data_IF_863317356139
#
_entry.id   IF_863317356139
#
_cell.length_a   1.000
_cell.length_b   1.000
_cell.length_c   1.000
_cell.angle_alpha   90.00
_cell.angle_beta   90.00
_cell.angle_gamma   90.00
#
_symmetry.space_group_name_H-M   'P 1'
#
loop_
_entity.id
_entity.type
_entity.pdbx_description
1 polymer ?
#
# COMPACT_ATOMS: atom_id res chain seq x y z
N UNK A 1 13.51 -4.59 -1.68
CA UNK A 1 12.41 -4.62 -2.58
C UNK A 1 11.16 -4.47 -1.52
N UNK A 2 9.92 -3.45 -1.36
CA UNK A 2 8.96 -3.30 -0.02
C UNK A 2 8.94 -4.40 -0.16
N UNK A 3 7.96 -4.91 1.40
CA UNK A 3 7.52 -6.11 1.78
C UNK A 3 5.83 -5.66 2.12
N UNK A 4 4.86 -6.50 1.67
CA UNK A 4 3.56 -6.55 2.10
C UNK A 4 2.96 -7.48 2.75
N UNK A 5 2.65 -6.94 4.05
CA UNK A 5 2.14 -7.92 5.01
C UNK A 5 0.57 -7.70 4.72
N UNK A 6 0.14 -9.09 4.66
CA UNK A 6 -1.57 -8.66 4.60
C UNK A 6 -2.09 -8.87 5.76
N UNK A 7 -2.74 -7.45 6.36
CA UNK A 7 -3.81 -7.45 7.64
C UNK A 7 -4.83 -8.08 7.86
N UNK A 8 -5.32 -7.84 6.80
CA UNK A 8 -6.96 -8.39 6.66
C UNK A 8 -7.35 -9.09 5.29
N UNK A 9 -8.11 -9.22 5.11
CA UNK A 9 -8.51 -9.37 3.36
C UNK A 9 -8.62 -8.19 2.64
N UNK A 10 -7.70 -7.94 1.83
CA UNK A 10 -8.09 -6.78 1.09
C UNK A 10 -7.26 -5.60 1.67
N UNK A 11 -6.24 -5.96 2.68
CA UNK A 11 -5.49 -4.65 3.13
C UNK A 11 -4.59 -5.16 3.43
N UNK A 12 -3.38 -4.63 3.36
CA UNK A 12 -1.82 -4.71 3.34
C UNK A 12 -1.17 -3.40 3.75
N UNK A 13 -0.19 -3.92 5.17
CA UNK A 13 1.01 -3.05 5.31
C UNK A 13 1.95 -3.32 4.66
N UNK A 14 2.54 -2.16 3.86
CA UNK A 14 3.77 -1.69 3.55
C UNK A 14 4.93 -1.44 4.43
N UNK A 15 5.89 -2.43 4.39
CA UNK A 15 7.62 -2.10 4.97
C UNK A 15 8.26 -2.06 4.60
N UNK A 16 9.71 -1.73 4.57
CA UNK A 16 10.91 -1.76 4.44
C UNK A 16 11.50 -3.06 4.93
N UNK A 17 12.39 -3.93 4.39
CA UNK A 17 13.31 -5.12 4.59
C UNK A 17 13.13 -5.15 6.04
N UNK A 18 13.94 -4.55 7.03
CA UNK A 18 14.17 -4.27 8.36
C UNK A 18 12.53 -3.93 8.96
N UNK A 19 11.24 -3.66 8.59
CA UNK A 19 10.23 -3.59 9.12
C UNK A 19 9.50 -2.21 9.63
N UNK A 20 9.79 -1.01 8.79
CA UNK A 20 9.83 -0.12 8.58
C UNK A 20 8.49 0.66 8.06
N UNK A 21 7.03 1.10 8.63
CA UNK A 21 6.27 0.96 7.75
C UNK A 21 6.50 2.41 7.12
N UNK A 22 6.37 2.02 5.61
CA UNK A 22 5.92 2.43 4.37
C UNK A 22 4.75 3.30 4.06
N UNK A 23 3.42 2.33 4.85
CA UNK A 23 2.40 2.83 3.98
C UNK A 23 1.32 1.33 4.16
N UNK A 24 0.34 1.42 3.10
CA UNK A 24 -0.80 0.53 3.42
C UNK A 24 -1.62 0.54 1.85
N UNK A 25 -1.89 -0.54 1.61
CA UNK A 25 -2.47 -0.67 0.54
C UNK A 25 -3.97 -1.14 0.59
N UNK A 26 -4.90 -0.72 0.20
CA UNK A 26 -6.26 -1.54 0.41
C UNK A 26 -6.86 -1.75 -1.22
N UNK A 27 -7.41 -2.59 -1.02
CA UNK A 27 -8.33 -3.38 -2.47
C UNK A 27 -9.68 -2.67 -2.24
N UNK A 28 -10.19 -1.83 -3.34
CA UNK A 28 -11.26 -1.20 -3.28
C UNK A 28 -12.16 -1.33 -5.01
N UNK A 29 -11.50 -2.11 -5.36
CA UNK A 29 -12.32 -2.78 -6.52
C UNK A 29 -13.67 -3.54 -6.41
N UNK A 30 -14.50 -3.11 -7.33
CA UNK A 30 -16.22 -3.92 -6.98
C UNK A 30 -15.99 -4.79 -8.47
N UNK A 31 -16.74 -5.96 -8.64
CA UNK A 31 -17.42 -6.47 -9.61
C UNK A 31 -16.24 -6.96 -10.65
N UNK A 32 -15.56 -7.48 -9.91
CA UNK A 32 -14.24 -8.06 -10.33
C UNK A 32 -12.77 -7.22 -10.99
N UNK A 33 -13.33 -6.21 -11.23
CA UNK A 33 -11.98 -5.19 -11.83
C UNK A 33 -11.10 -5.11 -10.24
N UNK A 34 -10.13 -5.63 -10.50
CA UNK A 34 -8.95 -5.12 -9.28
C UNK A 34 -8.57 -3.47 -9.28
N UNK A 35 -9.08 -3.01 -8.23
CA UNK A 35 -8.22 -1.65 -7.80
C UNK A 35 -7.50 -1.64 -6.34
N UNK A 36 -6.55 -1.03 -6.30
CA UNK A 36 -5.88 -0.90 -5.16
C UNK A 36 -5.14 0.91 -5.00
N UNK A 37 -5.81 1.02 -3.57
CA UNK A 37 -5.21 2.62 -3.35
C UNK A 37 -3.93 2.34 -2.54
N UNK A 38 -3.17 2.94 -2.60
CA UNK A 38 -2.01 3.05 -2.02
C UNK A 38 -2.02 4.31 -0.98
N UNK A 39 -1.38 4.44 0.11
CA UNK A 39 -1.11 5.58 0.70
C UNK A 39 0.17 5.58 1.72
N UNK A 40 0.52 6.55 1.65
CA UNK A 40 2.09 6.90 2.19
C UNK A 40 1.98 7.21 3.18
N UNK A 41 2.80 6.58 4.41
CA UNK A 41 2.79 6.97 5.70
C UNK A 41 3.78 8.40 5.98
N UNK A 42 2.89 9.42 6.06
CA UNK A 42 3.82 10.64 6.69
C UNK A 42 3.86 10.67 8.07
N UNK A 43 5.58 10.10 9.02
CA UNK A 43 5.78 10.48 10.40
C UNK A 43 5.48 11.63 10.54
N UNK A 44 5.92 12.68 10.26
CA UNK A 44 5.89 13.86 10.84
C UNK A 44 4.55 14.63 11.15
N UNK A 45 3.66 13.95 10.39
CA UNK A 45 2.10 14.50 10.59
C UNK A 45 1.15 13.25 11.48
N UNK A 46 1.95 12.07 11.81
CA UNK A 46 1.38 11.01 12.21
C UNK A 46 0.54 10.57 11.30
N UNK A 47 0.30 10.44 10.04
CA UNK A 47 -0.97 10.88 8.95
C UNK A 47 -0.57 10.30 7.78
N UNK A 48 -1.80 10.16 6.72
CA UNK A 48 -1.40 9.18 5.21
C UNK A 48 -1.69 10.06 4.46
N UNK A 49 -0.58 9.85 3.17
CA UNK A 49 -1.02 11.08 1.77
C UNK A 49 -1.40 9.89 0.90
N UNK A 50 -2.08 10.04 0.17
CA UNK A 50 -2.63 9.35 -1.72
C UNK A 50 -0.94 9.00 -1.93
N UNK A 51 -0.90 7.87 -2.57
CA UNK A 51 0.51 7.06 -3.22
C UNK A 51 -0.28 7.43 -4.79
N UNK A 52 -1.54 6.84 -4.82
CA UNK A 52 -2.09 6.56 -6.17
C UNK A 52 -3.31 5.40 -5.85
N UNK A 53 -3.75 5.22 -6.95
CA UNK A 53 -4.62 4.04 -7.36
C UNK A 53 -3.83 3.17 -8.66
N UNK A 54 -3.96 1.76 -8.54
CA UNK A 54 -3.25 0.50 -9.46
C UNK A 54 -4.24 -0.30 -9.62
N UNK A 55 -4.32 -0.94 -10.80
CA UNK A 55 -4.68 -2.38 -11.56
C UNK A 55 -4.23 -3.92 -10.91
N UNK A 56 -2.83 -3.39 -10.26
CA UNK A 56 -1.95 -4.68 -10.11
C UNK A 56 -1.50 -4.31 -8.48
N UNK A 57 -1.76 -5.20 -7.45
CA UNK A 57 -0.68 -5.10 -6.69
C UNK A 57 0.75 -5.09 -6.02
N UNK A 58 1.48 -5.97 -7.09
CA UNK A 58 2.75 -5.90 -7.39
C UNK A 58 3.47 -4.38 -7.85
N UNK A 59 2.54 -3.45 -8.69
CA UNK A 59 2.68 -1.93 -8.96
C UNK A 59 2.42 -1.33 -7.99
N UNK A 60 1.14 -1.75 -6.84
CA UNK A 60 1.15 -0.97 -6.29
C UNK A 60 1.95 -0.68 -4.68
N UNK A 61 2.84 -1.88 -4.72
CA UNK A 61 4.03 -2.09 -3.75
C UNK A 61 5.35 -1.37 -4.39
N UNK A 62 5.43 -1.56 -5.53
CA UNK A 62 6.63 -0.70 -6.11
C UNK A 62 6.55 0.66 -6.04
N UNK A 63 5.21 1.24 -5.80
CA UNK A 63 5.14 2.98 -5.56
C UNK A 63 5.35 3.03 -4.69
N UNK A 64 5.94 2.33 -3.78
CA UNK A 64 6.71 2.92 -2.13
C UNK A 64 8.07 2.87 -2.53
N UNK A 65 8.67 2.45 -3.50
CA UNK A 65 10.28 2.92 -3.35
C UNK A 65 10.51 4.16 -3.98
N UNK A 66 9.54 5.38 -4.56
CA UNK A 66 10.04 6.17 -4.85
C UNK A 66 9.73 7.71 -3.65
#
# INVERSE_FOLDING_TARGET
MPNALSIRPGYWRVTTPDGRVLGNIEAVGADGVPEYRANRFRPAVLGYAPLGSFSDLAVAIDAFRN
#
